data_IF_858909688355
#
_entry.id   IF_858909688355
#
_cell.length_a   1.000
_cell.length_b   1.000
_cell.length_c   1.000
_cell.angle_alpha   90.00
_cell.angle_beta   90.00
_cell.angle_gamma   90.00
#
_symmetry.space_group_name_H-M   'P 1'
#
loop_
_entity.id
_entity.type
_entity.pdbx_description
1 polymer ?
#
# COMPACT_ATOMS: atom_id res chain seq x y z
N UNK A 1 -17.99 22.48 22.17
CA UNK A 1 -17.17 22.00 23.18
C UNK A 1 -17.28 20.87 23.61
N UNK A 2 -18.15 20.03 24.08
CA UNK A 2 -18.29 18.46 24.14
C UNK A 2 -17.39 17.67 22.99
N UNK A 3 -17.00 17.70 21.81
CA UNK A 3 -16.67 16.94 20.91
C UNK A 3 -14.99 16.57 21.49
N UNK A 4 -14.45 18.06 21.38
CA UNK A 4 -12.90 18.36 21.82
C UNK A 4 -12.65 17.15 22.75
N UNK A 5 -12.90 17.39 23.63
CA UNK A 5 -12.71 16.74 25.17
C UNK A 5 -12.83 15.11 24.64
N UNK A 6 -14.06 14.53 24.04
CA UNK A 6 -13.92 13.21 23.57
C UNK A 6 -12.86 13.08 22.66
N UNK A 7 -12.65 13.89 21.74
CA UNK A 7 -11.58 13.78 20.89
C UNK A 7 -10.25 13.94 21.45
N UNK A 8 -9.82 14.35 22.45
CA UNK A 8 -8.61 13.95 23.28
C UNK A 8 -8.70 12.59 24.12
N UNK A 9 -9.91 12.30 24.84
CA UNK A 9 -10.01 11.24 25.16
C UNK A 9 -9.85 9.90 23.77
N UNK A 10 -10.24 9.75 22.66
CA UNK A 10 -10.66 8.97 21.56
C UNK A 10 -8.75 9.05 21.48
N UNK A 11 -8.19 9.91 21.43
CA UNK A 11 -6.87 9.87 20.70
C UNK A 11 -6.10 9.62 22.17
N UNK A 12 -6.21 9.62 23.13
CA UNK A 12 -5.34 9.12 24.19
C UNK A 12 -5.66 7.71 24.94
N UNK A 13 -7.35 7.38 24.89
CA UNK A 13 -7.63 6.38 25.60
C UNK A 13 -8.36 4.82 24.73
N UNK A 14 -7.69 5.10 23.65
CA UNK A 14 -8.12 4.24 22.82
C UNK A 14 -9.60 3.55 22.38
N UNK A 15 -11.08 4.45 23.23
CA UNK A 15 -12.25 4.52 23.09
C UNK A 15 -12.47 4.52 21.73
N UNK A 16 -14.11 4.09 21.00
CA UNK A 16 -14.70 4.15 19.66
C UNK A 16 -14.84 5.82 19.33
N UNK A 17 -14.00 5.65 18.00
CA UNK A 17 -14.31 7.38 17.78
C UNK A 17 -15.66 7.95 17.27
N UNK A 18 -16.22 8.92 17.67
CA UNK A 18 -17.07 10.00 17.39
C UNK A 18 -17.76 9.34 15.80
N UNK A 19 -18.92 9.64 15.93
CA UNK A 19 -19.45 9.41 14.80
C UNK A 19 -19.34 10.92 14.28
N UNK A 20 -18.34 11.26 13.35
CA UNK A 20 -18.31 12.86 12.58
C UNK A 20 -19.10 12.95 11.26
N UNK A 21 -19.35 11.74 10.80
CA UNK A 21 -20.09 11.44 9.16
C UNK A 21 -19.39 11.80 7.95
N UNK A 22 -19.39 11.36 6.70
CA UNK A 22 -18.93 11.49 5.38
C UNK A 22 -18.18 13.30 5.06
N UNK A 23 -19.18 14.24 5.94
CA UNK A 23 -18.20 15.44 5.79
C UNK A 23 -17.05 15.76 6.49
N UNK A 24 -16.76 14.92 7.53
CA UNK A 24 -15.40 14.93 8.15
C UNK A 24 -13.81 14.32 7.06
N UNK A 25 -14.16 13.91 6.08
CA UNK A 25 -13.40 13.51 5.12
C UNK A 25 -13.90 14.25 3.70
N UNK A 26 -12.33 14.53 3.21
CA UNK A 26 -12.15 14.84 2.20
C UNK A 26 -11.58 14.03 1.42
N UNK A 27 -12.12 12.87 0.71
CA UNK A 27 -11.49 11.77 -0.22
C UNK A 27 -10.67 12.87 -1.39
N UNK A 28 -9.34 12.01 -1.88
CA UNK A 28 -8.66 12.88 -2.94
C UNK A 28 -9.08 12.88 -4.31
N UNK A 29 -10.39 11.80 -4.54
CA UNK A 29 -10.97 12.14 -5.41
C UNK A 29 -11.82 13.25 -5.49
N UNK A 30 -12.19 14.27 -4.62
CA UNK A 30 -12.57 15.90 -5.20
C UNK A 30 -11.52 16.50 -5.94
N UNK A 31 -10.04 16.21 -5.28
CA UNK A 31 -8.94 16.87 -6.20
C UNK A 31 -9.47 16.26 -8.10
N UNK A 32 -9.23 15.10 -7.57
CA UNK A 32 -9.21 13.87 -9.00
C UNK A 32 -10.11 14.66 -10.31
N UNK A 33 -11.46 15.44 -9.88
CA UNK A 33 -12.70 15.82 -10.25
C UNK A 33 -12.11 16.74 -11.58
N UNK A 34 -10.73 17.24 -10.98
CA UNK A 34 -10.16 17.96 -11.76
C UNK A 34 -8.73 17.87 -12.58
N UNK A 35 -8.11 17.38 -11.59
CA UNK A 35 -6.74 16.81 -11.64
C UNK A 35 -6.76 15.75 -11.48
N UNK A 36 -7.38 14.23 -12.48
CA UNK A 36 -7.30 12.86 -12.08
C UNK A 36 -5.47 12.57 -11.44
N UNK A 37 -4.87 13.28 -12.15
CA UNK A 37 -3.64 12.17 -11.42
C UNK A 37 -1.85 13.85 -11.46
N UNK A 38 -1.56 13.59 -10.64
CA UNK A 38 0.11 14.21 -11.06
C UNK A 38 1.06 13.46 -11.15
N UNK A 39 1.77 13.79 -12.35
CA UNK A 39 3.36 13.21 -11.99
C UNK A 39 4.20 13.48 -11.41
N UNK A 40 4.88 12.39 -10.34
CA UNK A 40 5.56 12.62 -9.19
C UNK A 40 6.77 13.10 -9.52
N UNK A 41 7.67 13.79 -8.72
CA UNK A 41 8.46 14.48 -8.66
C UNK A 41 9.80 14.20 -8.03
N UNK A 42 10.99 14.26 -7.81
CA UNK A 42 11.78 13.39 -6.62
C UNK A 42 11.52 14.16 -5.31
N UNK A 43 10.77 15.76 -5.13
CA UNK A 43 10.40 15.97 -4.29
C UNK A 43 9.17 15.47 -3.84
N UNK A 44 7.81 14.87 -4.42
CA UNK A 44 6.86 14.23 -4.08
C UNK A 44 7.45 12.71 -3.00
N UNK A 45 8.63 12.04 -2.89
CA UNK A 45 9.26 11.10 -2.37
C UNK A 45 9.93 11.50 -1.37
N UNK A 46 9.52 12.42 -0.68
CA UNK A 46 10.29 12.61 0.60
C UNK A 46 9.84 12.60 1.77
N UNK A 47 10.32 11.67 2.75
CA UNK A 47 10.04 11.41 4.17
C UNK A 47 9.24 12.58 4.87
N UNK A 48 8.13 12.45 5.01
CA UNK A 48 7.57 13.53 6.13
C UNK A 48 8.43 13.40 7.30
N UNK A 49 8.33 11.93 8.12
CA UNK A 49 8.49 12.47 9.19
C UNK A 49 8.16 13.14 10.59
N UNK A 50 6.75 13.23 10.19
CA UNK A 50 5.78 13.84 11.30
C UNK A 50 6.23 13.97 12.79
N UNK A 51 6.24 14.48 13.83
CA UNK A 51 6.11 15.07 15.04
C UNK A 51 4.86 14.51 15.87
N UNK A 52 4.00 13.90 14.82
CA UNK A 52 2.45 13.46 15.55
C UNK A 52 2.40 11.96 15.10
N UNK A 53 1.67 11.49 15.67
CA UNK A 53 0.61 9.91 15.33
C UNK A 53 1.06 9.87 14.20
N UNK A 54 1.32 8.79 13.54
CA UNK A 54 1.62 8.97 11.87
C UNK A 54 2.30 7.13 11.99
N UNK A 55 1.76 6.58 10.33
CA UNK A 55 3.11 5.53 10.01
C UNK A 55 2.99 6.11 8.60
N UNK A 56 4.33 6.31 8.14
CA UNK A 56 4.62 6.83 6.70
C UNK A 56 5.93 5.39 6.39
N UNK A 57 5.36 5.14 5.14
CA UNK A 57 6.11 3.31 4.74
C UNK A 57 6.62 3.88 3.38
N UNK A 58 7.59 3.46 3.04
CA UNK A 58 8.22 2.44 1.64
C UNK A 58 7.86 1.60 1.47
N UNK A 59 7.04 1.08 0.78
CA UNK A 59 7.26 -0.39 0.05
C UNK A 59 7.64 -0.81 -1.37
N UNK A 60 8.12 -1.67 -1.28
CA UNK A 60 8.74 -2.53 -2.44
C UNK A 60 8.23 -3.94 -2.88
N UNK A 61 7.84 -4.07 -3.98
CA UNK A 61 7.26 -5.22 -4.19
C UNK A 61 7.88 -5.93 -5.72
N UNK A 62 8.36 -7.04 -5.49
CA UNK A 62 9.19 -7.82 -6.54
C UNK A 62 8.63 -8.94 -7.30
N UNK A 63 8.56 -8.93 -8.71
CA UNK A 63 7.62 -9.99 -9.40
C UNK A 63 8.83 -10.62 -9.87
N UNK A 64 9.88 -11.10 -9.61
CA UNK A 64 11.09 -12.17 -9.99
C UNK A 64 10.53 -13.00 -11.53
N UNK A 65 11.48 -12.92 -12.43
CA UNK A 65 11.33 -13.67 -13.52
C UNK A 65 11.20 -15.86 -13.19
N UNK A 66 11.81 -15.27 -11.97
CA UNK A 66 11.78 -16.78 -11.29
C UNK A 66 10.87 -17.56 -11.10
N UNK A 67 9.37 -16.40 -10.64
CA UNK A 67 8.04 -17.03 -10.45
C UNK A 67 7.87 -16.18 -8.78
N UNK A 68 8.98 -16.18 -8.02
CA UNK A 68 9.19 -15.58 -6.47
C UNK A 68 8.35 -14.18 -6.53
N UNK A 69 7.90 -13.95 -5.48
CA UNK A 69 7.77 -12.88 -4.84
C UNK A 69 8.53 -11.97 -4.01
N UNK A 70 8.70 -10.84 -4.06
CA UNK A 70 9.26 -10.26 -3.02
C UNK A 70 9.07 -9.25 -2.22
N UNK A 71 9.06 -9.19 -0.94
CA UNK A 71 8.72 -7.72 -0.40
C UNK A 71 9.92 -6.93 0.46
N UNK A 72 10.31 -5.66 0.19
CA UNK A 72 11.31 -4.94 0.85
C UNK A 72 10.07 -3.80 1.55
N UNK A 73 10.13 -3.32 2.72
CA UNK A 73 9.31 -2.36 3.54
C UNK A 73 10.02 -1.95 4.47
N UNK A 74 10.02 -0.47 4.57
CA UNK A 74 10.67 0.81 5.93
C UNK A 74 8.67 1.03 6.66
N UNK A 75 8.90 0.68 7.42
CA UNK A 75 7.74 1.58 8.25
C UNK A 75 8.42 2.30 9.21
N UNK A 76 7.94 3.37 9.18
CA UNK A 76 8.36 4.62 10.09
C UNK A 76 7.11 4.77 10.89
N UNK A 77 7.29 4.96 11.94
CA UNK A 77 6.48 4.98 13.24
C UNK A 77 6.20 5.77 13.74
N UNK A 78 5.71 7.05 14.42
CA UNK A 78 5.16 8.07 15.42
C UNK A 78 4.42 7.49 16.43
N UNK A 79 4.67 7.01 17.42
CA UNK A 79 3.24 6.55 18.26
C UNK A 79 3.34 8.01 19.50
N UNK A 80 1.91 8.51 18.86
CA UNK A 80 1.14 9.67 19.95
C UNK A 80 2.08 11.12 19.83
N UNK A 81 3.08 11.22 18.70
CA UNK A 81 4.17 12.22 19.06
C UNK A 81 5.35 11.63 19.99
N UNK A 82 5.54 10.89 20.64
CA UNK A 82 6.51 10.54 22.22
C UNK A 82 7.24 9.83 21.60
N UNK A 83 7.12 8.77 20.95
CA UNK A 83 8.41 7.63 20.68
C UNK A 83 8.04 7.03 18.98
N UNK A 84 9.33 7.09 18.56
CA UNK A 84 9.55 6.92 17.22
C UNK A 84 9.98 5.23 16.98
N UNK A 85 9.32 4.43 16.55
CA UNK A 85 9.59 3.28 16.10
C UNK A 85 9.68 2.83 14.06
N UNK A 86 11.05 2.39 14.53
CA UNK A 86 11.43 2.13 12.96
C UNK A 86 11.60 0.20 12.20
N UNK A 87 10.92 -0.19 11.71
CA UNK A 87 10.82 -1.21 11.27
C UNK A 87 11.87 -1.78 9.59
N UNK A 88 12.28 -2.49 9.48
CA UNK A 88 12.54 -2.86 8.35
C UNK A 88 12.11 -4.80 7.79
N UNK A 89 11.15 -5.07 7.09
CA UNK A 89 10.61 -5.96 6.93
C UNK A 89 11.15 -6.62 5.48
N UNK A 90 11.44 -8.03 5.27
CA UNK A 90 11.52 -8.47 3.92
C UNK A 90 10.74 -9.64 3.89
N UNK A 91 10.13 -10.05 2.82
CA UNK A 91 9.76 -11.29 2.40
C UNK A 91 10.20 -12.22 1.29
N UNK A 92 10.49 -12.86 1.12
CA UNK A 92 10.16 -14.18 0.33
C UNK A 92 8.74 -14.82 -0.17
N UNK A 93 8.44 -14.57 -0.84
CA UNK A 93 6.96 -15.87 -1.04
C UNK A 93 7.58 -16.91 -2.69
N UNK A 94 7.86 -17.96 -1.82
CA UNK A 94 7.76 -19.40 -2.76
C UNK A 94 6.59 -19.84 -2.82
N UNK A 95 5.95 -19.15 -4.19
CA UNK A 95 5.03 -19.29 -4.85
C UNK A 95 4.28 -20.36 -4.89
N UNK A 96 5.38 -21.09 -5.80
CA UNK A 96 5.16 -22.72 -6.09
C UNK A 96 5.03 -24.01 -4.75
N UNK A 97 4.91 -23.04 -3.67
CA UNK A 97 4.64 -23.97 -2.30
C UNK A 97 6.08 -25.03 -2.15
N UNK A 98 7.40 -24.86 -2.70
CA UNK A 98 8.67 -25.27 -2.41
C UNK A 98 9.36 -25.28 -1.16
N UNK A 99 8.80 -24.23 -0.54
CA UNK A 99 8.95 -24.33 1.05
C UNK A 99 8.61 -23.13 1.65
N UNK A 100 8.20 -22.92 2.75
CA UNK A 100 7.71 -22.07 3.83
C UNK A 100 8.05 -20.74 3.36
N UNK A 101 7.38 -19.56 3.30
CA UNK A 101 7.88 -18.30 2.67
C UNK A 101 8.45 -17.74 3.65
N UNK A 102 9.80 -16.90 3.73
CA UNK A 102 10.87 -16.31 4.20
C UNK A 102 10.07 -15.05 4.81
N UNK A 103 9.63 -14.57 6.01
CA UNK A 103 9.60 -13.36 6.72
C UNK A 103 10.35 -13.41 7.92
N UNK A 104 11.25 -11.88 7.47
CA UNK A 104 11.80 -11.49 8.22
C UNK A 104 11.50 -9.68 9.05
N UNK A 105 11.30 -9.64 9.63
CA UNK A 105 10.35 -7.84 10.36
C UNK A 105 11.57 -7.64 11.38
N UNK A 106 12.23 -6.76 11.41
CA UNK A 106 13.25 -6.51 12.34
C UNK A 106 13.46 -4.97 12.96
N UNK A 107 13.47 -4.81 14.00
CA UNK A 107 13.55 -3.33 14.23
C UNK A 107 14.83 -2.61 13.82
N UNK A 108 14.59 -0.69 13.31
CA UNK A 108 15.57 -0.32 12.75
C UNK A 108 16.63 0.49 13.55
N UNK A 109 17.92 0.86 14.08
CA UNK A 109 18.01 1.85 14.86
C UNK A 109 19.33 2.93 14.41
N UNK A 110 19.75 3.93 14.85
CA UNK A 110 20.39 4.69 14.35
C UNK A 110 20.12 5.53 12.94
N UNK A 111 18.71 5.55 13.17
CA UNK A 111 17.78 6.24 11.41
C UNK A 111 18.29 8.08 11.55
N UNK A 112 18.40 7.66 10.19
CA UNK A 112 18.55 8.98 9.75
C UNK A 112 18.31 9.43 8.23
N UNK A 113 18.12 10.62 7.54
CA UNK A 113 18.24 10.81 6.18
C UNK A 113 18.80 11.23 5.75
N UNK A 114 18.99 11.44 4.34
CA UNK A 114 19.57 12.16 3.30
C UNK A 114 19.31 14.09 3.47
N UNK A 115 19.73 14.87 3.62
CA UNK A 115 19.41 16.25 3.76
C UNK A 115 18.05 17.22 2.52
N UNK A 116 18.04 15.93 1.57
CA UNK A 116 16.79 16.50 1.15
C UNK A 116 15.57 15.64 1.26
N UNK A 117 15.39 14.42 2.28
CA UNK A 117 14.74 13.43 2.91
C UNK A 117 14.09 12.30 2.15
N UNK A 118 15.23 12.30 0.82
CA UNK A 118 13.92 11.11 -0.05
C UNK A 118 14.94 10.00 -0.13
N UNK A 119 16.15 9.78 0.93
CA UNK A 119 16.78 8.51 1.26
C UNK A 119 16.74 8.37 2.67
N UNK A 120 16.69 6.61 2.82
CA UNK A 120 16.42 6.27 4.13
C UNK A 120 17.75 5.89 4.70
N UNK A 121 18.61 5.51 5.87
CA UNK A 121 19.33 5.50 6.36
C UNK A 121 19.17 4.50 7.95
N UNK A 122 20.09 3.25 8.39
CA UNK A 122 20.24 3.48 9.33
C UNK A 122 20.97 1.94 9.67
N UNK A 123 21.20 1.73 10.80
CA UNK A 123 22.58 0.48 11.19
C UNK A 123 22.31 -0.43 10.37
N UNK A 124 22.95 -1.07 9.79
CA UNK A 124 22.96 -2.22 8.68
C UNK A 124 21.61 -2.17 7.65
N UNK A 125 20.83 -1.18 7.59
CA UNK A 125 20.01 -0.76 6.15
C UNK A 125 20.04 0.55 5.65
N UNK A 126 20.12 0.80 4.31
CA UNK A 126 19.88 1.66 3.94
C UNK A 126 18.51 2.08 2.34
N UNK A 127 17.73 2.59 1.65
CA UNK A 127 17.15 3.03 0.98
C UNK A 127 17.85 4.33 0.14
N UNK A 128 18.44 4.35 -0.61
CA UNK A 128 18.47 5.43 -1.72
C UNK A 128 17.92 5.70 -2.85
N UNK A 129 17.66 6.79 -2.87
CA UNK A 129 17.26 7.88 -3.88
C UNK A 129 18.13 7.89 -5.28
N UNK A 130 18.51 7.28 -6.36
CA UNK A 130 19.36 8.16 -7.43
C UNK A 130 19.22 9.35 -7.53
N UNK A 131 20.51 10.26 -7.59
CA UNK A 131 20.43 11.94 -7.58
C UNK A 131 19.31 12.19 -8.92
N UNK A 132 19.41 11.29 -10.07
CA UNK A 132 17.96 11.54 -10.57
C UNK A 132 16.78 11.23 -10.99
N UNK A 133 16.78 10.76 -9.55
CA UNK A 133 14.95 10.24 -9.17
C UNK A 133 14.59 9.26 -9.66
N UNK A 134 15.59 8.90 -10.30
CA UNK A 134 15.01 7.34 -11.38
C UNK A 134 14.83 5.77 -10.95
N UNK A 135 15.94 5.88 -9.69
CA UNK A 135 16.18 4.55 -9.45
C UNK A 135 16.18 4.55 -7.59
N UNK A 136 15.83 3.41 -6.77
CA UNK A 136 16.16 2.76 -5.52
C UNK A 136 17.28 1.72 -5.11
N UNK A 137 18.19 1.75 -4.42
CA UNK A 137 18.90 0.50 -3.81
C UNK A 137 18.21 0.61 -2.74
N UNK A 138 18.10 -0.87 -2.21
CA UNK A 138 17.39 -1.45 -1.03
C UNK A 138 18.96 -2.39 -0.62
N UNK A 139 19.60 -1.99 0.54
CA UNK A 139 20.72 -2.72 0.82
C UNK A 139 20.19 -3.05 2.67
N UNK A 140 20.03 -4.16 2.96
CA UNK A 140 20.12 -4.69 4.28
C UNK A 140 20.91 -5.71 4.72
N UNK A 141 21.47 -5.54 6.18
CA UNK A 141 22.28 -6.58 6.80
C UNK A 141 21.31 -7.10 8.17
N UNK A 142 19.99 -6.45 8.14
CA UNK A 142 19.03 -6.39 9.79
C UNK A 142 18.82 -7.69 9.99
N UNK A 143 18.62 -9.00 9.36
CA UNK A 143 18.49 -10.08 9.60
C UNK A 143 19.16 -10.85 8.80
N UNK A 144 19.85 -11.85 9.50
CA UNK A 144 20.90 -12.74 8.90
C UNK A 144 20.39 -14.08 7.66
N UNK A 145 19.58 -14.23 7.74
CA UNK A 145 18.66 -14.51 7.58
C UNK A 145 17.80 -14.36 5.94
N UNK A 146 18.07 -12.89 5.97
CA UNK A 146 17.44 -12.26 4.80
C UNK A 146 18.56 -10.94 4.56
N UNK A 147 19.86 -11.30 3.74
CA UNK A 147 20.70 -10.29 3.66
C UNK A 147 19.98 -9.25 2.28
N UNK A 148 19.85 -8.61 2.11
CA UNK A 148 18.74 -7.75 1.06
C UNK A 148 19.82 -6.67 0.10
N UNK A 149 20.35 -7.20 -1.24
CA UNK A 149 20.60 -6.20 -1.82
C UNK A 149 19.99 -5.90 -3.16
N UNK A 150 19.24 -5.33 -3.80
CA UNK A 150 17.42 -5.14 -4.71
C UNK A 150 18.31 -3.65 -5.41
N UNK A 151 17.77 -3.38 -6.34
CA UNK A 151 17.70 -2.53 -6.86
C UNK A 151 16.20 -2.07 -8.38
N UNK A 152 15.62 -0.76 -7.95
CA UNK A 152 14.60 -0.49 -9.30
C UNK A 152 15.07 0.25 -9.92
N UNK A 153 14.70 0.25 -11.15
CA UNK A 153 14.44 1.28 -11.79
C UNK A 153 12.94 1.88 -12.44
N UNK A 154 12.62 3.04 -12.40
CA UNK A 154 11.45 3.24 -12.97
C UNK A 154 11.29 2.98 -13.96
N UNK A 155 10.08 2.63 -15.47
CA UNK A 155 10.50 2.44 -16.64
C UNK A 155 9.32 2.92 -17.23
N UNK A 156 7.98 3.53 -16.33
CA UNK A 156 6.86 4.71 -16.46
C UNK A 156 7.08 5.66 -15.30
N UNK A 157 6.43 6.47 -15.79
CA UNK A 157 6.43 7.91 -14.85
C UNK A 157 5.27 7.83 -13.76
N UNK A 158 5.73 7.64 -12.30
CA UNK A 158 5.18 7.84 -11.42
C UNK A 158 4.04 8.63 -11.03
N UNK A 159 3.07 8.09 -10.00
CA UNK A 159 1.96 9.82 -9.64
C UNK A 159 1.25 8.99 -8.83
N UNK A 160 0.88 10.50 -8.09
CA UNK A 160 -0.33 10.56 -7.16
C UNK A 160 -1.53 10.65 -7.66
N UNK A 161 -2.73 10.52 -7.15
CA UNK A 161 -4.10 10.64 -7.95
C UNK A 161 -4.08 12.29 -7.21
N UNK A 162 -5.30 13.16 -8.03
CA UNK A 162 -5.42 14.27 -7.62
C UNK A 162 -4.32 15.68 -7.50
N UNK A 163 -4.15 16.19 -7.39
CA UNK A 163 -3.26 17.45 -7.06
C UNK A 163 -1.87 17.06 -6.25
N UNK A 164 -2.06 16.45 -5.39
CA UNK A 164 -0.79 15.76 -4.29
C UNK A 164 -1.09 14.49 -3.72
N UNK A 165 -2.03 13.85 -3.97
CA UNK A 165 -2.12 12.34 -3.43
C UNK A 165 -2.50 12.45 -1.97
N UNK A 166 -3.33 13.56 -1.39
CA UNK A 166 -3.73 13.41 -0.06
C UNK A 166 -5.42 13.46 0.21
N UNK A 167 -5.88 12.86 1.07
CA UNK A 167 -7.24 12.72 1.81
C UNK A 167 -7.06 13.15 2.88
N UNK A 168 -8.14 13.72 3.73
CA UNK A 168 -8.04 15.03 4.51
C UNK A 168 -8.84 14.23 5.61
N UNK A 169 -8.62 14.32 6.84
CA UNK A 169 -9.77 13.62 7.65
C UNK A 169 -9.91 14.95 8.63
N UNK A 170 -10.55 15.42 9.28
CA UNK A 170 -11.39 16.16 10.12
C UNK A 170 -12.70 17.48 9.36
N UNK A 171 -13.78 17.88 10.64
CA UNK A 171 -14.58 18.32 10.42
C UNK A 171 -14.08 20.08 9.99
N UNK A 172 -13.19 20.35 10.30
CA UNK A 172 -12.22 21.34 9.34
C UNK A 172 -11.06 21.10 8.17
N UNK A 173 -11.31 21.18 7.44
CA UNK A 173 -10.72 20.26 6.24
C UNK A 173 -9.43 21.36 6.04
N UNK A 174 -9.70 22.91 6.96
CA UNK A 174 -8.26 23.40 6.37
C UNK A 174 -7.20 23.43 7.25
N UNK A 175 -7.91 22.49 8.82
CA UNK A 175 -6.70 22.59 9.68
C UNK A 175 -7.07 20.58 10.13
N UNK A 176 -6.80 20.06 9.26
CA UNK A 176 -6.82 18.39 9.15
C UNK A 176 -6.12 18.19 10.37
N UNK A 177 -7.20 16.88 10.87
CA UNK A 177 -6.19 16.61 12.16
C UNK A 177 -5.44 15.23 11.73
N UNK A 178 -5.90 14.33 10.56
CA UNK A 178 -5.43 13.34 9.72
C UNK A 178 -5.16 13.62 8.03
N UNK A 179 -4.41 12.88 7.59
CA UNK A 179 -3.98 12.58 5.97
C UNK A 179 -3.64 11.12 5.84
N UNK A 180 -4.38 10.84 4.42
CA UNK A 180 -3.47 9.69 3.97
C UNK A 180 -3.08 9.91 2.57
N UNK A 181 -1.95 9.83 2.44
CA UNK A 181 -1.07 9.86 0.52
C UNK A 181 -0.75 8.58 -0.11
N UNK A 182 -0.86 8.18 -0.97
CA UNK A 182 -0.11 7.38 -1.71
C UNK A 182 0.35 7.66 -3.01
N UNK A 183 2.03 7.83 -3.30
CA UNK A 183 2.33 7.97 -4.29
C UNK A 183 3.00 6.54 -4.90
N UNK A 184 3.26 6.57 -6.17
CA UNK A 184 3.22 5.01 -6.56
C UNK A 184 4.68 5.42 -7.90
N UNK A 185 5.13 4.43 -8.21
CA UNK A 185 6.17 3.37 -9.10
C UNK A 185 5.46 2.77 -9.88
N UNK A 186 4.50 2.78 -10.41
CA UNK A 186 3.64 1.46 -11.11
C UNK A 186 4.24 0.52 -11.95
N UNK A 187 5.42 0.82 -12.03
CA UNK A 187 6.20 0.03 -13.54
C UNK A 187 7.54 0.21 -13.03
N UNK A 188 8.52 -1.05 -12.89
CA UNK A 188 9.72 -0.52 -12.86
C UNK A 188 10.71 -2.18 -13.30
N UNK A 189 11.71 -2.14 -12.99
CA UNK A 189 12.41 -3.01 -13.55
C UNK A 189 13.45 -3.08 -12.42
N UNK A 190 13.44 -4.32 -11.81
CA UNK A 190 14.06 -5.26 -10.53
C UNK A 190 15.27 -5.71 -11.09
N UNK A 191 16.37 -5.33 -10.53
CA UNK A 191 17.61 -6.98 -10.42
C UNK A 191 17.90 -6.77 -8.85
N UNK A 192 18.97 -7.41 -8.53
CA UNK A 192 19.70 -7.86 -7.59
C UNK A 192 18.89 -9.28 -7.03
N UNK A 193 19.11 -9.30 -5.52
CA UNK A 193 19.03 -10.49 -4.68
C UNK A 193 18.72 -10.29 -3.63
N UNK A 194 18.05 -11.34 -2.76
CA UNK A 194 17.66 -11.53 -1.35
C UNK A 194 18.96 -12.67 -1.02
N UNK A 195 19.95 -12.84 0.14
CA UNK A 195 20.94 -13.82 0.22
C UNK A 195 20.08 -14.78 1.54
N UNK A 196 19.52 -15.82 1.54
CA UNK A 196 19.16 -16.59 2.51
C UNK A 196 19.93 -18.25 3.09
N UNK A 197 19.99 -17.99 3.87
CA UNK A 197 21.07 -19.63 4.11
C UNK A 197 20.78 -20.63 3.13
N UNK A 198 19.89 -21.08 2.46
CA UNK A 198 19.64 -21.93 1.12
C UNK A 198 21.02 -21.14 0.26
N UNK A 199 20.77 -19.88 0.19
CA UNK A 199 21.88 -19.22 -0.95
C UNK A 199 20.50 -17.86 -1.14
N UNK A 200 21.27 -17.45 -2.49
CA UNK A 200 20.59 -16.00 -3.20
C UNK A 200 19.51 -16.12 -3.94
N UNK A 201 18.57 -15.79 -3.40
CA UNK A 201 17.40 -15.66 -4.61
C UNK A 201 17.37 -14.37 -5.19
N UNK A 202 17.34 -15.17 -6.81
CA UNK A 202 17.54 -13.94 -7.34
C UNK A 202 16.06 -12.71 -7.88
N UNK A 203 16.04 -11.65 -8.06
CA UNK A 203 14.63 -10.64 -8.06
C UNK A 203 14.87 -9.88 -9.64
N UNK A 204 15.33 -10.15 -10.14
CA UNK A 204 15.46 -9.78 -11.78
C UNK A 204 13.95 -9.73 -12.14
N UNK A 205 13.25 -8.78 -12.49
CA UNK A 205 12.40 -9.13 -12.97
C UNK A 205 11.43 -7.47 -12.96
N UNK A 206 9.80 -7.40 -12.65
CA UNK A 206 8.97 -6.39 -12.49
C UNK A 206 9.68 -5.92 -10.92
N UNK A 207 8.97 -4.64 -11.03
CA UNK A 207 8.58 -4.06 -9.24
C UNK A 207 7.72 -2.83 -9.58
N UNK A 208 6.93 -2.83 -8.28
CA UNK A 208 6.22 -1.49 -8.05
C UNK A 208 6.65 -1.44 -6.58
N UNK A 209 6.74 0.35 -6.38
CA UNK A 209 7.29 1.13 -5.25
C UNK A 209 5.81 1.88 -4.63
N UNK A 210 5.71 1.88 -3.62
CA UNK A 210 4.99 2.97 -3.43
C UNK A 210 5.26 3.67 -1.75
N UNK A 211 5.20 4.59 -1.21
CA UNK A 211 5.38 5.54 -0.22
C UNK A 211 3.50 6.03 0.18
N UNK A 212 3.47 5.88 1.14
CA UNK A 212 2.31 5.87 1.78
C UNK A 212 2.87 6.75 3.30
N UNK A 213 1.85 7.48 3.22
CA UNK A 213 2.09 8.51 4.66
C UNK A 213 0.24 8.49 5.10
N UNK A 214 0.27 7.67 6.56
CA UNK A 214 -0.95 7.50 7.15
C UNK A 214 -0.22 8.70 8.41
N UNK A 215 -1.32 9.82 8.43
CA UNK A 215 -0.81 10.94 9.15
C UNK A 215 -1.68 10.95 10.59
N UNK A 216 -2.44 10.00 10.88
CA UNK A 216 -3.11 9.47 11.68
C UNK A 216 -3.15 7.57 12.64
N UNK A 217 -3.95 7.75 13.66
CA UNK A 217 -4.02 6.16 13.76
C UNK A 217 -4.58 5.52 12.99
N UNK A 218 -3.76 3.89 12.51
CA UNK A 218 -4.40 3.26 11.30
C UNK A 218 -5.48 2.77 11.67
N UNK A 219 -6.48 2.41 12.83
CA UNK A 219 -7.47 1.85 13.27
C UNK A 219 -8.91 2.91 12.67
N UNK A 220 -8.46 4.47 12.67
CA UNK A 220 -8.77 5.22 12.59
C UNK A 220 -9.28 5.49 11.09
N UNK A 221 -7.87 5.62 10.17
CA UNK A 221 -7.79 6.43 8.97
C UNK A 221 -8.94 4.88 7.84
N UNK A 222 -8.36 3.97 8.64
CA UNK A 222 -8.92 2.53 7.67
C UNK A 222 -9.78 1.76 8.15
N UNK A 223 -10.74 1.19 8.03
CA UNK A 223 -11.83 -0.58 8.50
C UNK A 223 -11.49 -1.56 7.68
N UNK A 224 -11.24 -1.40 6.42
CA UNK A 224 -10.58 -2.35 5.30
C UNK A 224 -9.79 -1.55 4.64
N UNK A 225 -8.51 -2.29 3.61
CA UNK A 225 -7.84 -2.07 2.21
C UNK A 225 -8.04 -3.10 1.41
N UNK A 226 -8.46 -2.46 0.02
CA UNK A 226 -7.39 -3.55 -0.99
C UNK A 226 -6.49 -3.21 -1.55
N UNK A 227 -5.58 -4.18 -2.15
CA UNK A 227 -4.46 -3.54 -2.97
C UNK A 227 -4.32 -4.55 -4.39
N UNK A 228 -3.84 -4.34 -5.05
CA UNK A 228 -3.41 -4.73 -6.65
C UNK A 228 -2.24 -4.17 -7.18
N UNK A 229 -0.91 -5.18 -7.50
CA UNK A 229 -0.33 -5.27 -8.64
C UNK A 229 -0.15 -6.28 -9.10
N UNK A 230 -0.70 -5.27 -10.82
CA UNK A 230 -0.62 -6.46 -11.84
C UNK A 230 0.52 -6.25 -12.64
N UNK A 231 0.86 -7.55 -12.94
CA UNK A 231 2.49 -7.02 -14.38
C UNK A 231 2.52 -7.33 -15.21
N UNK A 232 2.00 -7.14 -16.63
CA UNK A 232 2.52 -7.75 -17.84
C UNK A 232 3.38 -7.29 -18.69
N UNK A 233 3.80 -7.97 -19.54
CA UNK A 233 4.68 -7.71 -20.58
C UNK A 233 4.96 -6.03 -21.12
N UNK A 234 3.55 -5.79 -21.27
CA UNK A 234 3.83 -4.11 -21.70
C UNK A 234 2.99 -3.37 -20.99
N UNK A 235 2.20 -3.72 -19.72
CA UNK A 235 1.16 -2.89 -18.86
C UNK A 235 1.53 -3.60 -17.76
N UNK A 236 1.38 -2.67 -16.52
CA UNK A 236 0.97 -2.70 -15.34
C UNK A 236 -0.24 -1.84 -14.82
N UNK A 237 -1.22 -2.65 -14.12
CA UNK A 237 -2.22 -1.92 -13.16
C UNK A 237 -1.68 -1.53 -11.42
N UNK A 238 -2.72 -0.62 -10.91
CA UNK A 238 -2.32 -0.44 -9.61
C UNK A 238 -3.16 -0.04 -8.81
N UNK A 239 -3.70 -0.88 -7.87
CA UNK A 239 -4.96 -0.06 -7.11
C UNK A 239 -4.71 -0.14 -5.54
N UNK A 240 -4.98 0.54 -4.77
CA UNK A 240 -5.09 1.08 -3.60
C UNK A 240 -6.73 1.50 -3.51
N UNK A 241 -7.38 1.34 -2.74
CA UNK A 241 -8.57 1.28 -2.08
C UNK A 241 -8.74 1.05 -0.55
N UNK A 242 -9.36 1.37 -0.29
CA UNK A 242 -9.62 1.85 1.41
C UNK A 242 -11.47 2.00 1.79
N UNK A 243 -11.92 1.65 2.95
CA UNK A 243 -13.17 2.36 3.92
C UNK A 243 -12.75 2.32 4.74
N UNK A 244 -13.17 3.77 5.00
CA UNK A 244 -12.86 4.36 6.22
C UNK A 244 -13.91 3.99 7.57
N UNK A 245 -13.52 3.62 8.77
CA UNK A 245 -14.47 3.41 10.02
C UNK A 245 -16.07 4.02 9.44
N UNK A 246 -16.84 3.04 10.38
CA UNK A 246 -18.30 4.07 10.49
C UNK A 246 -18.17 5.75 10.59
N UNK A 247 -16.99 5.91 11.26
CA UNK A 247 -16.98 7.48 12.26
C UNK A 247 -16.63 8.27 10.98
N UNK A 248 -16.66 7.79 9.76
CA UNK A 248 -16.20 8.87 8.60
C UNK A 248 -17.11 8.21 7.70
N UNK A 249 -18.11 7.75 7.63
CA UNK A 249 -19.15 7.80 6.89
C UNK A 249 -19.13 6.19 6.52
N UNK A 250 -18.00 5.38 6.39
CA UNK A 250 -17.68 4.17 5.51
C UNK A 250 -17.44 4.77 3.89
N UNK A 251 -16.71 6.02 3.90
CA UNK A 251 -16.36 6.13 2.87
C UNK A 251 -15.50 5.31 2.10
N UNK A 252 -15.44 5.25 0.91
CA UNK A 252 -14.86 4.44 0.43
C UNK A 252 -14.01 4.87 -0.69
N UNK A 253 -12.48 4.96 -0.42
CA UNK A 253 -11.19 6.13 -0.96
C UNK A 253 -10.41 5.27 -2.44
N UNK A 254 -10.44 5.27 -3.14
CA UNK A 254 -9.65 4.64 -4.32
C UNK A 254 -8.69 5.40 -4.91
N UNK A 255 -7.57 4.91 -5.30
CA UNK A 255 -6.22 4.95 -5.94
C UNK A 255 -5.64 4.26 -6.99
N UNK A 256 -5.55 4.46 -8.35
CA UNK A 256 -5.28 3.39 -9.02
C UNK A 256 -4.81 4.05 -10.76
N UNK A 257 -4.09 3.13 -11.54
CA UNK A 257 -3.88 3.76 -12.87
C UNK A 257 -3.06 2.49 -13.52
N UNK A 258 -3.32 2.54 -15.09
CA UNK A 258 -2.70 1.66 -15.90
C UNK A 258 -1.41 2.44 -16.43
N UNK A 259 -0.71 2.13 -16.52
CA UNK A 259 0.64 2.26 -17.17
C UNK A 259 1.38 1.55 -18.24
N UNK A 260 2.16 2.05 -18.96
CA UNK A 260 3.41 0.96 -19.93
C UNK A 260 4.37 2.03 -19.74
N UNK A 261 5.74 1.52 -20.35
CA UNK A 261 6.77 2.34 -20.27
C UNK A 261 7.22 3.50 -21.49
N UNK A 262 7.49 4.44 -20.26
CA UNK A 262 7.09 5.89 -20.82
C UNK A 262 5.84 6.44 -20.78
N UNK A 263 5.07 5.67 -20.08
CA UNK A 263 3.39 6.69 -20.41
C UNK A 263 2.76 5.79 -19.39
N UNK A 264 1.72 6.81 -18.78
CA UNK A 264 0.99 6.79 -18.14
C UNK A 264 -0.69 6.57 -19.06
N UNK A 265 -1.42 5.31 -19.03
CA UNK A 265 -2.63 5.65 -19.94
C UNK A 265 -3.64 5.79 -19.13
N UNK A 266 -3.69 5.69 -17.59
CA UNK A 266 -5.00 5.98 -16.52
C UNK A 266 -4.36 6.31 -15.30
N UNK A 267 -4.85 7.28 -14.76
CA UNK A 267 -4.42 7.28 -13.39
C UNK A 267 -5.44 8.17 -12.48
N UNK A 268 -5.92 7.93 -11.65
CA UNK A 268 -6.84 8.41 -10.66
C UNK A 268 -7.58 7.95 -9.68
N UNK A 269 -9.35 8.30 -9.39
CA UNK A 269 -9.79 7.18 -8.50
C UNK A 269 -11.53 7.13 -9.04
N UNK A 270 -10.73 6.49 -10.13
CA UNK A 270 -11.67 5.47 -10.43
C UNK A 270 -11.42 4.26 -11.01
N UNK A 271 -11.33 3.76 -9.71
CA UNK A 271 -10.84 2.25 -9.68
C UNK A 271 -11.68 1.48 -8.70
N UNK A 272 -11.98 0.26 -8.52
CA UNK A 272 -12.41 -0.44 -7.50
C UNK A 272 -12.23 -1.85 -7.70
N UNK A 273 -12.36 -2.39 -6.36
CA UNK A 273 -11.66 -3.74 -6.12
C UNK A 273 -13.30 -4.28 -5.62
N UNK A 274 -13.60 -5.70 -6.18
CA UNK A 274 -14.74 -6.58 -5.54
C UNK A 274 -14.55 -7.22 -5.17
N UNK A 275 -14.89 -8.00 -3.84
CA UNK A 275 -14.80 -9.40 -3.83
C UNK A 275 -16.15 -10.44 -4.18
N UNK A 276 -15.73 -11.16 -5.23
CA UNK A 276 -16.85 -11.42 -5.95
C UNK A 276 -17.31 -12.54 -5.40
N UNK A 277 -16.42 -13.52 -4.42
CA UNK A 277 -17.02 -14.18 -3.72
C UNK A 277 -15.97 -14.83 -2.40
N UNK A 278 -16.57 -15.34 -1.27
CA UNK A 278 -15.58 -15.15 0.05
C UNK A 278 -16.34 -16.41 0.93
N UNK A 279 -15.48 -16.62 1.93
CA UNK A 279 -15.36 -17.72 2.43
C UNK A 279 -14.72 -16.85 4.07
N UNK A 280 -15.84 -17.74 4.99
CA UNK A 280 -15.37 -17.07 6.47
C UNK A 280 -14.27 -17.82 6.88
N UNK A 281 -13.31 -17.46 7.42
CA UNK A 281 -12.18 -17.73 8.27
C UNK A 281 -12.47 -18.45 9.37
N UNK A 282 -12.19 -19.06 9.28
CA UNK A 282 -12.11 -20.29 10.76
C UNK A 282 -11.37 -20.02 11.93
N UNK A 283 -10.29 -19.39 11.96
CA UNK A 283 -9.28 -18.53 13.16
C UNK A 283 -9.58 -17.39 13.22
N UNK A 284 -9.71 -16.22 12.23
CA UNK A 284 -10.29 -15.00 12.40
C UNK A 284 -11.76 -14.39 11.97
N UNK A 285 -12.64 -14.81 11.54
CA UNK A 285 -13.71 -14.68 10.95
C UNK A 285 -13.94 -13.56 10.58
N UNK A 286 -13.08 -13.09 9.59
CA UNK A 286 -13.04 -12.26 8.30
C UNK A 286 -13.46 -13.02 7.33
N UNK A 287 -14.20 -12.66 6.03
CA UNK A 287 -14.51 -12.74 5.08
C UNK A 287 -13.55 -13.21 3.98
N UNK A 288 -12.46 -14.29 3.70
CA UNK A 288 -11.58 -13.99 3.23
C UNK A 288 -12.30 -14.16 1.88
N UNK A 289 -11.70 -13.40 0.87
CA UNK A 289 -12.23 -13.29 -0.46
C UNK A 289 -11.86 -14.61 -1.27
N UNK A 290 -12.40 -15.68 -2.27
CA UNK A 290 -12.08 -16.74 -2.83
C UNK A 290 -12.28 -15.92 -4.29
N UNK A 291 -12.94 -15.01 -4.80
CA UNK A 291 -12.79 -14.64 -5.79
C UNK A 291 -13.08 -13.13 -5.92
N UNK A 292 -12.31 -12.18 -7.11
CA UNK A 292 -12.51 -10.71 -6.89
C UNK A 292 -12.38 -10.02 -8.36
N UNK A 293 -12.88 -8.82 -8.31
CA UNK A 293 -12.53 -8.48 -9.74
C UNK A 293 -12.77 -6.77 -9.12
N UNK A 294 -11.00 -6.42 -9.95
CA UNK A 294 -10.88 -5.18 -9.92
C UNK A 294 -10.89 -4.52 -11.43
N UNK A 295 -11.42 -3.04 -11.26
CA UNK A 295 -11.86 -2.76 -12.57
C UNK A 295 -11.09 -0.88 -12.65
N UNK A 296 -10.60 -0.52 -13.38
CA UNK A 296 -10.31 1.00 -13.40
C UNK A 296 -10.83 1.23 -15.33
N UNK A 297 -11.41 3.09 -15.28
CA UNK A 297 -11.91 3.86 -16.11
C UNK A 297 -11.36 4.94 -16.12
N UNK A 298 -11.24 5.85 -16.78
CA UNK A 298 -10.90 6.84 -17.19
C UNK A 298 -10.90 7.42 -18.78
N UNK A 299 -9.25 8.25 -19.08
CA UNK A 299 -9.20 9.09 -20.59
C UNK A 299 -7.41 8.93 -20.59
N UNK A 300 -7.31 8.53 -21.55
CA UNK A 300 -6.26 9.21 -21.82
C UNK A 300 -5.63 10.47 -22.25
N UNK A 301 -4.49 10.37 -22.24
CA UNK A 301 -3.74 12.13 -22.18
C UNK A 301 -4.43 12.55 -23.42
N UNK A 302 -4.61 12.20 -24.59
CA UNK A 302 -5.35 12.31 -26.19
C UNK A 302 -6.99 12.16 -26.04
N UNK A 303 -7.47 11.95 -24.66
CA UNK A 303 -9.13 11.72 -24.62
C UNK A 303 -9.49 10.73 -24.75
N UNK A 304 -8.96 9.38 -25.24
CA UNK A 304 -9.86 8.19 -25.53
C UNK A 304 -9.72 7.86 -24.41
N UNK A 305 -11.18 7.18 -24.04
CA UNK A 305 -11.58 6.09 -23.19
C UNK A 305 -10.92 5.41 -22.66
N UNK A 306 -10.86 4.74 -21.52
CA UNK A 306 -10.25 4.04 -20.69
C UNK A 306 -11.15 2.98 -20.01
N UNK A 307 -11.06 1.80 -20.56
CA UNK A 307 -12.06 0.64 -19.39
C UNK A 307 -11.01 -0.49 -19.57
N UNK A 308 -10.90 -1.09 -18.08
CA UNK A 308 -10.00 -2.32 -17.97
C UNK A 308 -10.46 -2.86 -16.53
N UNK A 309 -10.49 -4.63 -16.92
CA UNK A 309 -11.03 -5.20 -15.89
C UNK A 309 -9.56 -6.24 -16.03
N UNK A 310 -9.49 -6.60 -14.36
CA UNK A 310 -8.99 -8.27 -13.84
C UNK A 310 -9.82 -8.65 -13.00
N UNK A 311 -10.32 -9.83 -13.22
CA UNK A 311 -11.36 -11.23 -12.62
C UNK A 311 -10.67 -12.56 -12.84
N UNK A 312 -11.31 -12.74 -11.43
CA UNK A 312 -10.64 -14.68 -11.43
C UNK A 312 -10.55 -14.86 -9.47
N UNK A 313 -10.24 -15.70 -9.96
CA UNK A 313 -10.13 -16.99 -7.98
C UNK A 313 -8.70 -16.29 -7.92
N UNK A 314 -9.37 -16.12 -6.16
CA UNK A 314 -8.12 -15.64 -5.52
C UNK A 314 -7.26 -16.50 -5.05
N UNK A 315 -5.98 -17.64 -5.36
CA UNK A 315 -5.19 -17.70 -4.19
C UNK A 315 -3.88 -17.50 -3.13
N UNK A 316 -4.77 -17.94 -1.97
CA UNK A 316 -3.98 -16.74 -1.18
C UNK A 316 -2.45 -17.86 -1.14
N UNK A 317 -1.61 -16.58 -0.49
CA UNK A 317 -0.07 -17.40 0.02
C UNK A 317 0.02 -17.17 1.24
N UNK A 318 -0.45 -15.96 1.80
CA UNK A 318 -0.45 -16.03 3.40
C UNK A 318 -1.75 -15.19 4.01
N UNK A 319 -1.79 -14.95 5.40
CA UNK A 319 -2.85 -14.06 6.12
C UNK A 319 -2.46 -13.84 7.35
N UNK A 320 -1.59 -12.72 7.05
CA UNK A 320 -0.56 -11.93 8.37
C UNK A 320 -1.64 -11.24 9.38
N UNK A 321 -1.37 -11.81 10.52
CA UNK A 321 -1.86 -11.04 12.05
C UNK A 321 -1.06 -9.93 12.30
N UNK A 322 -1.76 -9.04 12.01
CA UNK A 322 -0.65 -7.77 12.15
C UNK A 322 -0.65 -7.60 13.98
N UNK A 323 -1.66 -8.05 14.49
CA UNK A 323 -1.37 -7.73 16.51
C UNK A 323 -0.40 -9.07 16.49
N UNK A 324 0.07 -9.77 15.84
CA UNK A 324 1.11 -10.62 16.24
C UNK A 324 2.44 -9.57 15.72
N UNK A 325 2.67 -9.06 15.43
CA UNK A 325 3.75 -8.32 14.30
C UNK A 325 3.73 -7.09 15.30
N UNK A 326 3.06 -6.81 15.79
CA UNK A 326 3.24 -5.14 16.22
C UNK A 326 4.36 -5.46 17.93
N UNK A 327 5.12 -4.04 17.19
CA UNK A 327 5.75 -4.57 19.16
C UNK A 327 4.47 -4.48 20.30
N UNK A 328 5.62 -4.72 21.25
CA UNK A 328 4.36 -5.43 22.78
C UNK A 328 4.06 -4.05 23.21
N UNK A 329 4.50 -3.02 23.30
CA UNK A 329 3.75 -1.60 23.80
C UNK A 329 3.07 -1.28 22.90
N UNK A 330 3.06 -1.10 21.99
CA UNK A 330 1.65 -1.04 20.50
C UNK A 330 0.55 -1.99 21.07
N UNK A 331 0.66 -2.78 21.38
CA UNK A 331 -0.33 -3.67 21.66
C UNK A 331 -1.04 -3.24 22.71
N UNK A 332 -0.46 -3.01 23.62
CA UNK A 332 -1.33 -2.14 24.75
C UNK A 332 -1.97 -0.99 24.51
N UNK A 333 -1.45 -0.20 23.72
CA UNK A 333 -2.46 1.02 23.21
C UNK A 333 -3.80 0.63 22.14
N UNK A 334 -3.41 -0.42 21.67
CA UNK A 334 -4.43 -1.10 20.52
C UNK A 334 -5.49 -2.29 21.04
N UNK A 335 -4.78 -2.67 22.42
CA UNK A 335 -6.10 -3.44 22.77
C UNK A 335 -6.72 -2.88 23.43
N UNK A 336 -6.50 -1.63 23.77
CA UNK A 336 -7.50 -0.78 24.28
C UNK A 336 -8.49 -0.19 23.14
N UNK A 337 -8.04 -0.16 22.30
CA UNK A 337 -8.93 0.18 20.50
C UNK A 337 -10.07 -1.06 20.30
N UNK A 338 -11.41 -0.75 20.93
CA UNK A 338 -12.53 -1.72 21.26
C UNK A 338 -12.82 -1.65 19.63
N UNK A 339 -12.90 -3.27 19.27
CA UNK A 339 -13.26 -4.02 18.28
C UNK A 339 -12.59 -3.88 16.60
N UNK A 340 -11.16 -3.70 17.02
CA UNK A 340 -9.82 -3.84 16.12
C UNK A 340 -10.20 -5.37 15.92
N UNK A 341 -9.78 -6.04 14.86
CA UNK A 341 -8.47 -7.05 14.35
C UNK A 341 -8.20 -7.33 13.00
N UNK A 342 -6.92 -6.92 13.27
CA UNK A 342 -6.45 -6.80 11.49
C UNK A 342 -6.05 -7.96 11.32
N UNK A 343 -6.48 -8.10 10.27
CA UNK A 343 -5.37 -9.05 9.41
C UNK A 343 -4.83 -9.12 8.11
N UNK A 344 -4.30 -9.16 7.39
CA UNK A 344 -4.02 -9.21 5.85
C UNK A 344 -3.79 -10.16 5.01
N UNK A 345 -4.80 -10.28 4.28
CA UNK A 345 -5.05 -11.66 2.97
C UNK A 345 -3.97 -11.41 2.22
N UNK A 346 -2.99 -11.97 2.11
CA UNK A 346 -2.15 -11.73 0.80
C UNK A 346 -2.22 -12.78 -0.66
N UNK A 347 -2.64 -12.50 -1.57
CA UNK A 347 -2.63 -13.35 -2.62
C UNK A 347 -1.86 -13.35 -3.92
N UNK A 348 -1.88 -14.36 -4.52
CA UNK A 348 -0.40 -14.46 -5.55
C UNK A 348 -1.00 -15.89 -6.63
N UNK A 349 -1.88 -15.51 -7.63
CA UNK A 349 -2.40 -16.85 -8.86
C UNK A 349 -1.19 -17.33 -8.92
N UNK A 350 -1.08 -18.70 -8.89
CA UNK A 350 -0.14 -19.88 -9.58
C UNK A 350 0.37 -19.36 -11.18
N UNK A 351 -1.08 -19.46 -11.81
CA UNK A 351 -1.36 -18.83 -13.08
C UNK A 351 -1.40 -17.46 -13.29
N UNK A 352 -1.14 -17.17 -14.55
CA UNK A 352 -0.87 -16.00 -14.89
C UNK A 352 -2.70 -15.60 -15.26
N UNK A 353 -2.86 -14.25 -14.97
CA UNK A 353 -4.05 -13.21 -15.08
C UNK A 353 -4.40 -12.76 -15.85
N UNK A 354 -5.57 -12.39 -16.66
CA UNK A 354 -5.59 -11.78 -17.39
C UNK A 354 -6.00 -10.03 -17.24
N UNK A 355 -5.30 -9.34 -17.81
CA UNK A 355 -5.93 -7.86 -18.19
C UNK A 355 -6.57 -7.91 -19.44
N UNK A 356 -7.80 -7.20 -19.32
CA UNK A 356 -8.89 -6.49 -20.85
C UNK A 356 -8.63 -5.47 -20.30
N UNK A 357 -8.09 -4.69 -20.85
CA UNK A 357 -8.15 -3.20 -21.27
C UNK A 357 -8.45 -3.14 -22.89
N UNK A 358 -9.53 -1.79 -22.69
CA UNK A 358 -9.95 -0.99 -24.24
C UNK A 358 -9.64 0.24 -23.68
N UNK A 359 -9.16 0.61 -25.06
CA UNK A 359 -9.11 1.84 -25.18
C UNK A 359 -9.38 3.04 -26.71
N UNK A 360 -10.13 3.14 -26.04
CA UNK A 360 -11.51 4.01 -27.34
C UNK A 360 -11.84 2.75 -28.09
N UNK A 361 -11.46 2.61 -28.97
CA UNK A 361 -11.91 1.31 -30.09
C UNK A 361 -10.92 0.31 -29.60
N UNK A 362 -9.98 0.19 -29.69
CA UNK A 362 -8.68 -0.60 -29.30
C UNK A 362 -8.80 -1.69 -28.20
N UNK A 363 -9.02 -2.98 -28.35
CA UNK A 363 -9.05 -3.90 -27.12
C UNK A 363 -8.04 -4.76 -27.08
N UNK A 364 -7.57 -4.68 -25.94
CA UNK A 364 -6.19 -5.17 -25.82
C UNK A 364 -6.08 -6.98 -24.69
N UNK A 365 -5.68 -7.71 -24.71
CA UNK A 365 -5.37 -8.69 -23.59
C UNK A 365 -4.34 -9.04 -23.49
N UNK A 366 -3.91 -9.32 -22.15
CA UNK A 366 -2.39 -9.57 -21.52
C UNK A 366 -2.55 -10.41 -20.77
N UNK A 367 -1.78 -11.19 -20.54
CA UNK A 367 -1.65 -12.14 -19.64
C UNK A 367 0.01 -11.55 -18.76
N UNK A 368 -0.17 -11.58 -17.24
CA UNK A 368 0.89 -11.67 -16.15
C UNK A 368 0.60 -11.44 -15.05
N UNK A 369 1.26 -11.33 -13.98
CA UNK A 369 1.55 -11.89 -12.65
C UNK A 369 0.84 -11.08 -11.95
N UNK A 370 -0.12 -11.19 -11.24
CA UNK A 370 -0.89 -10.56 -9.91
C UNK A 370 -0.27 -10.88 -8.32
N UNK A 371 -0.48 -10.02 -7.40
CA UNK A 371 -0.71 -10.01 -6.24
C UNK A 371 -0.83 -9.20 -5.83
N UNK A 372 -2.19 -9.34 -4.64
CA UNK A 372 -2.96 -8.50 -3.94
C UNK A 372 -3.38 -8.57 -2.90
N UNK A 373 -3.86 -7.81 -1.98
CA UNK A 373 -3.77 -7.94 -0.76
C UNK A 373 -5.37 -7.65 -0.22
N UNK A 374 -6.28 -8.12 0.59
CA UNK A 374 -7.07 -7.88 0.93
C UNK A 374 -7.05 -7.87 2.87
N UNK A 375 -7.03 -6.11 3.53
CA UNK A 375 -7.06 -6.16 4.74
C UNK A 375 -8.47 -5.52 5.37
N UNK A 376 -8.58 -6.28 6.70
CA UNK A 376 -9.98 -6.10 7.44
C UNK A 376 -9.24 -5.51 8.92
N UNK A 377 -9.94 -4.51 9.16
CA UNK A 377 -9.27 -4.03 10.35
C UNK A 377 -10.29 -3.90 11.53
N UNK A 378 -11.77 -3.62 11.30
CA UNK A 378 -12.64 -3.58 11.91
C UNK A 378 -13.82 -3.69 11.15
N UNK A 379 -15.06 -4.20 12.08
CA UNK A 379 -15.97 -4.27 11.12
C UNK A 379 -16.88 -2.75 10.47
N UNK A 380 -17.19 -3.16 9.05
CA UNK A 380 -18.51 -2.19 8.66
C UNK A 380 -19.66 -2.51 8.08
N UNK A 381 -20.92 -1.85 8.72
CA UNK A 381 -22.20 -2.54 8.46
C UNK A 381 -22.25 -2.45 7.22
N UNK A 382 -22.54 -3.46 6.12
CA UNK A 382 -23.05 -3.27 4.75
C UNK A 382 -24.11 -2.36 4.74
N UNK A 383 -24.74 -1.51 4.11
CA UNK A 383 -25.66 -0.93 3.55
C UNK A 383 -26.71 -1.88 3.42
N UNK A 384 -27.40 -2.24 3.80
CA UNK A 384 -28.70 -3.23 3.30
C UNK A 384 -29.24 -2.93 2.03
#
# INVERSE_FOLDING_TARGET
>A
MFNWAKQTLANVVGTEEPIYGPSAIKSVAEDAKSTPYTEISRDDLKWNALDQTSVETQVFYFMADSGHIGLAQIIYSNVAGIRTTVQFNSKIFYTDGSKPHLWCSNPLSEVDFSEDKTSFYAKDCAVVLSEDGKSYTIKSMNDERSIVNLKLTRTAPGFVAGKDGKTLYGTDLANPWGTMRHAFWPRCEAEGSIVTPDGPVDFKGRAVYIMCLQGMKPHHAAARWNFLDFQGPNYSAILMEFTTPPSYGATVVDVGGIVKDGEIITAGTTCRATHTKTKQDTVNGWPEPTEAKYTWSGTTKDGKTVEAVVEGPTERQDCVDVMAEVPGFVKTIVANAAGTKPYIYQFAPHKPVTLKLKIGDEEITEEGRLFSEATFISAIEEAK
#
